data_IF_580454127336
#
_entry.id   IF_580454127336
#
_cell.length_a   1.000
_cell.length_b   1.000
_cell.length_c   1.000
_cell.angle_alpha   90.00
_cell.angle_beta   90.00
_cell.angle_gamma   90.00
#
_symmetry.space_group_name_H-M   'P 1'
#
loop_
_entity.id
_entity.type
_entity.pdbx_description
1 polymer ?
#
# COMPACT_ATOMS: atom_id res chain seq x y z
N UNK A 1 23.41 18.07 -19.94
CA UNK A 1 22.78 18.30 -19.02
C UNK A 1 22.90 17.24 -17.87
N UNK A 2 23.63 17.14 -17.21
CA UNK A 2 23.85 16.25 -15.73
C UNK A 2 22.43 16.10 -15.20
N UNK A 3 21.20 14.87 -15.19
CA UNK A 3 20.01 14.47 -15.00
C UNK A 3 20.59 14.91 -13.37
N UNK A 4 20.02 16.01 -12.51
CA UNK A 4 20.12 15.50 -11.30
C UNK A 4 19.33 14.59 -10.42
N UNK A 5 20.29 14.05 -9.50
CA UNK A 5 19.72 13.11 -8.46
C UNK A 5 18.68 13.56 -7.83
N UNK A 6 17.22 12.63 -8.36
CA UNK A 6 15.69 13.28 -7.63
C UNK A 6 15.51 12.03 -6.59
N UNK A 7 15.60 12.63 -5.48
CA UNK A 7 15.20 11.75 -4.21
C UNK A 7 14.38 11.34 -4.35
N UNK A 8 14.20 9.58 -3.57
CA UNK A 8 13.21 9.11 -3.92
C UNK A 8 11.97 10.01 -2.91
N UNK A 9 11.17 9.72 -2.84
CA UNK A 9 9.56 10.11 -1.97
C UNK A 9 9.61 9.10 -1.60
N UNK A 10 9.48 8.25 -1.71
CA UNK A 10 9.26 6.54 -0.72
C UNK A 10 10.46 6.00 -0.85
N UNK A 11 10.97 5.10 0.14
CA UNK A 11 12.01 4.41 0.37
C UNK A 11 11.63 3.12 1.08
N UNK A 12 11.73 1.93 0.04
CA UNK A 12 11.25 1.04 0.93
C UNK A 12 12.69 -0.14 0.89
N UNK A 13 12.69 -0.89 2.32
CA UNK A 13 13.88 -1.50 2.76
C UNK A 13 13.36 -2.89 2.85
N UNK A 14 13.46 -3.88 1.84
CA UNK A 14 13.27 -5.45 2.20
C UNK A 14 14.65 -5.97 2.65
N UNK A 15 13.59 -7.13 4.01
CA UNK A 15 14.75 -7.72 4.20
C UNK A 15 15.38 -9.14 2.86
N UNK A 16 14.29 -9.52 2.03
CA UNK A 16 14.13 -10.21 0.69
C UNK A 16 14.27 -9.56 -0.53
N UNK A 17 14.28 -10.49 -2.22
CA UNK A 17 14.04 -9.64 -2.98
C UNK A 17 12.73 -10.04 -3.16
N UNK A 18 11.41 -11.25 -2.81
CA UNK A 18 10.24 -11.45 -3.10
C UNK A 18 9.70 -10.31 -2.62
N UNK A 19 9.95 -9.87 -1.32
CA UNK A 19 9.48 -8.61 -0.59
C UNK A 19 9.87 -7.19 -1.20
N UNK A 20 10.84 -7.90 -2.07
CA UNK A 20 10.72 -5.92 -2.64
C UNK A 20 10.17 -5.63 -3.77
N UNK A 21 10.07 -7.22 -4.61
CA UNK A 21 9.61 -6.61 -5.52
C UNK A 21 7.69 -6.58 -5.32
N UNK A 22 6.99 -7.13 -4.20
CA UNK A 22 6.45 -6.64 -4.17
C UNK A 22 5.73 -5.58 -3.72
N UNK A 23 6.56 -4.74 -2.95
CA UNK A 23 6.81 -3.61 -2.25
C UNK A 23 6.29 -2.94 -3.52
N UNK A 24 7.18 -2.85 -5.03
CA UNK A 24 7.76 -2.42 -5.71
C UNK A 24 6.74 -2.22 -7.00
N UNK A 25 5.83 -3.08 -6.98
CA UNK A 25 5.14 -4.03 -8.11
C UNK A 25 3.74 -2.57 -7.33
N UNK A 26 3.23 -2.74 -5.93
CA UNK A 26 2.41 -2.20 -5.18
C UNK A 26 2.41 -0.49 -5.91
N UNK A 27 3.54 -0.11 -5.18
CA UNK A 27 3.65 1.41 -5.88
C UNK A 27 3.99 1.81 -6.65
N UNK A 28 4.48 0.75 -7.74
CA UNK A 28 4.03 1.02 -9.81
C UNK A 28 3.20 0.81 -10.13
N UNK A 29 1.93 0.11 -9.34
CA UNK A 29 0.64 0.43 -10.32
C UNK A 29 -0.32 1.74 -10.23
N UNK A 30 0.26 2.35 -9.05
CA UNK A 30 -0.55 3.81 -8.83
C UNK A 30 0.01 4.70 -9.34
N UNK A 31 1.16 4.15 -10.23
CA UNK A 31 2.05 5.53 -10.90
C UNK A 31 3.13 6.27 -10.53
N UNK A 32 3.86 5.44 -9.18
CA UNK A 32 5.23 5.59 -9.23
C UNK A 32 6.13 5.11 -9.83
N UNK A 33 7.34 5.88 -10.40
CA UNK A 33 8.33 5.15 -11.02
C UNK A 33 8.80 4.75 -9.79
N UNK A 34 9.91 3.24 -10.00
CA UNK A 34 9.91 2.39 -9.28
C UNK A 34 11.64 1.76 -9.52
N UNK A 35 12.52 1.87 -8.43
CA UNK A 35 13.76 1.37 -8.64
C UNK A 35 13.93 0.16 -7.89
N UNK A 36 14.23 -1.05 -8.32
CA UNK A 36 14.78 -1.90 -7.13
C UNK A 36 16.18 -2.10 -7.35
N UNK A 37 16.77 -1.94 -6.31
CA UNK A 37 18.25 -1.50 -6.27
C UNK A 37 19.23 -2.66 -5.15
N UNK A 38 19.84 -3.48 -5.62
CA UNK A 38 20.54 -4.60 -4.72
C UNK A 38 21.83 -4.49 -4.37
N UNK A 39 22.37 -3.48 -4.83
CA UNK A 39 23.72 -2.53 -4.96
C UNK A 39 24.01 -0.93 -4.84
N UNK A 40 24.66 -0.72 -3.83
CA UNK A 40 24.50 0.92 -3.35
C UNK A 40 26.00 1.55 -4.35
N UNK A 41 26.54 2.01 -5.23
CA UNK A 41 25.56 3.88 -4.43
C UNK A 41 24.96 3.90 -6.13
N UNK A 42 23.26 3.39 -5.57
CA UNK A 42 22.29 3.28 -6.79
C UNK A 42 22.08 5.14 -6.95
N UNK A 43 21.91 5.41 -8.33
CA UNK A 43 21.79 6.53 -9.31
C UNK A 43 20.91 6.88 -9.81
N UNK A 44 19.34 6.70 -9.71
CA UNK A 44 18.16 6.52 -10.10
C UNK A 44 17.57 7.63 -10.65
N UNK A 45 16.59 7.81 -11.30
CA UNK A 45 15.84 9.27 -11.15
C UNK A 45 14.15 8.85 -10.66
N UNK A 46 13.98 7.48 -10.12
CA UNK A 46 12.49 6.56 -9.81
C UNK A 46 12.11 7.89 -8.90
N UNK A 47 11.11 7.83 -8.43
CA UNK A 47 10.36 8.44 -7.26
C UNK A 47 9.98 7.48 -6.48
N UNK A 48 10.46 6.37 -6.19
CA UNK A 48 10.05 5.07 -5.12
C UNK A 48 11.92 4.17 -4.81
N UNK A 49 12.67 4.15 -4.11
CA UNK A 49 13.60 3.10 -4.61
C UNK A 49 13.07 2.38 -3.13
N UNK A 50 13.36 0.60 -3.66
CA UNK A 50 13.29 -0.39 -3.25
C UNK A 50 14.83 -1.43 -3.06
N UNK A 51 15.56 -0.78 -1.41
CA UNK A 51 16.26 -1.47 -1.68
C UNK A 51 16.15 -3.11 -0.54
N UNK A 52 16.72 -3.82 -1.82
CA UNK A 52 16.89 -5.16 -1.19
C UNK A 52 18.06 -5.44 -0.65
N UNK A 53 18.00 -5.84 1.07
CA UNK A 53 19.28 -6.07 2.20
C UNK A 53 19.30 -7.27 2.48
N UNK A 54 18.97 -8.41 1.56
CA UNK A 54 18.82 -9.49 1.65
C UNK A 54 19.72 -10.50 2.67
N UNK A 55 18.64 -10.02 3.96
CA UNK A 55 19.19 -9.97 5.48
C UNK A 55 18.10 -10.44 6.26
N UNK A 56 17.21 -11.61 6.08
CA UNK A 56 15.96 -12.32 6.55
C UNK A 56 16.94 -13.26 7.45
N UNK A 57 17.90 -14.06 6.56
CA UNK A 57 18.46 -15.21 7.33
C UNK A 57 19.90 -15.26 8.02
N UNK A 58 20.47 -13.59 7.99
CA UNK A 58 21.30 -13.40 8.77
C UNK A 58 21.40 -13.49 9.92
N UNK A 59 22.85 -13.46 10.65
CA UNK A 59 22.65 -12.93 11.71
C UNK A 59 22.38 -11.88 12.63
N UNK A 60 22.00 -11.39 13.26
CA UNK A 60 20.42 -10.29 13.83
C UNK A 60 21.64 -8.67 13.47
N UNK A 61 22.98 -9.14 14.08
CA UNK A 61 24.09 -8.28 14.13
C UNK A 61 24.87 -7.95 12.69
N UNK A 62 24.72 -8.74 11.95
CA UNK A 62 25.09 -8.26 10.69
C UNK A 62 23.84 -7.85 9.74
N UNK A 63 23.40 -8.48 9.67
CA UNK A 63 21.60 -7.86 9.13
C UNK A 63 21.58 -6.38 9.60
N UNK A 64 21.82 -5.84 11.10
CA UNK A 64 21.91 -4.36 11.77
C UNK A 64 23.26 -3.61 10.59
N UNK A 65 24.28 -4.10 10.63
CA UNK A 65 25.24 -3.76 10.36
C UNK A 65 25.28 -3.50 8.63
N UNK A 66 24.16 -4.28 8.04
CA UNK A 66 23.71 -4.51 6.29
C UNK A 66 23.40 -3.20 6.31
N UNK A 67 22.35 -2.93 6.97
CA UNK A 67 21.14 -1.62 7.04
C UNK A 67 22.12 -0.61 7.00
N UNK A 68 22.36 -0.32 8.15
CA UNK A 68 23.61 0.88 8.34
C UNK A 68 24.70 1.55 7.31
N UNK A 69 25.41 0.40 6.58
CA UNK A 69 26.26 0.30 5.68
C UNK A 69 24.77 1.10 4.12
N UNK A 70 23.84 0.20 3.70
CA UNK A 70 23.06 0.78 3.08
C UNK A 70 22.52 1.86 3.03
N UNK A 71 21.93 2.43 4.56
CA UNK A 71 21.65 3.82 4.57
C UNK A 71 22.72 5.19 4.57
N UNK A 72 23.71 4.84 4.99
CA UNK A 72 24.64 5.56 4.88
C UNK A 72 25.43 6.05 3.45
N UNK A 73 24.78 5.40 2.51
CA UNK A 73 25.26 5.92 0.82
C UNK A 73 23.67 6.57 0.34
N UNK A 74 22.62 7.39 1.11
CA UNK A 74 21.69 7.77 1.06
C UNK A 74 21.37 9.35 1.37
N UNK A 75 21.20 9.91 0.34
CA UNK A 75 21.06 11.46 0.32
C UNK A 75 20.01 12.20 1.58
N UNK A 76 19.54 11.47 2.85
CA UNK A 76 18.50 11.55 3.41
C UNK A 76 18.71 13.11 3.90
N UNK A 77 19.49 13.95 3.82
CA UNK A 77 19.51 15.32 5.06
C UNK A 77 18.99 16.55 4.40
N UNK A 78 17.89 16.05 3.57
CA UNK A 78 16.86 16.98 2.93
C UNK A 78 16.06 17.08 2.41
N UNK A 79 14.38 16.99 3.12
CA UNK A 79 13.14 16.42 2.80
C UNK A 79 13.46 14.75 3.05
N UNK A 80 13.56 14.79 3.64
CA UNK A 80 13.42 12.92 3.73
C UNK A 80 12.33 12.18 3.32
N UNK A 81 12.70 11.08 2.81
CA UNK A 81 11.15 10.20 2.11
C UNK A 81 10.50 9.58 3.52
N UNK A 82 9.02 8.96 2.85
CA UNK A 82 8.67 8.16 3.91
C UNK A 82 9.39 7.16 3.50
N UNK A 83 9.57 6.71 4.81
CA UNK A 83 10.74 5.35 4.93
C UNK A 83 10.09 3.96 5.72
N UNK A 84 9.85 3.06 4.61
CA UNK A 84 9.29 1.63 5.08
C UNK A 84 10.12 0.72 5.25
N UNK A 85 9.99 0.18 6.03
CA UNK A 85 10.90 -1.27 6.34
C UNK A 85 9.96 -2.48 6.07
N UNK A 86 10.28 -2.82 5.15
CA UNK A 86 9.25 -4.38 4.43
C UNK A 86 9.61 -5.60 5.28
N UNK A 87 9.15 -5.84 6.00
CA UNK A 87 9.15 -7.16 6.34
C UNK A 87 8.53 -8.53 5.79
N UNK A 88 8.93 -9.89 6.36
CA UNK A 88 8.07 -10.65 6.36
C UNK A 88 6.61 -10.59 6.93
N UNK A 89 4.95 -11.16 6.28
CA UNK A 89 3.98 -11.04 6.66
C UNK A 89 4.20 -11.95 8.02
N UNK A 90 4.55 -12.95 8.01
CA UNK A 90 5.09 -14.60 8.76
C UNK A 90 6.07 -14.19 9.51
N UNK A 91 6.76 -12.73 9.64
CA UNK A 91 7.62 -12.39 10.61
C UNK A 91 8.61 -13.41 11.15
N UNK A 92 9.21 -13.45 9.86
CA UNK A 92 10.50 -14.19 9.75
C UNK A 92 11.38 -13.16 9.88
N UNK A 93 12.74 -13.55 10.39
CA UNK A 93 14.33 -12.59 10.46
C UNK A 93 14.30 -11.79 10.89
N UNK A 94 15.17 -10.54 11.09
CA UNK A 94 16.01 -9.93 11.62
C UNK A 94 14.79 -8.22 12.01
N UNK A 95 13.36 -8.31 12.60
CA UNK A 95 12.72 -7.65 12.06
C UNK A 95 13.16 -6.38 13.17
N UNK A 96 13.39 -7.16 14.93
CA UNK A 96 13.98 -5.38 15.91
C UNK A 96 15.20 -5.22 15.37
N UNK A 97 16.37 -5.32 14.72
CA UNK A 97 17.66 -5.50 14.83
C UNK A 97 17.81 -4.46 13.48
N UNK A 98 16.98 -4.64 12.77
CA UNK A 98 16.42 -4.36 11.17
C UNK A 98 16.06 -2.63 11.70
N UNK A 99 14.94 -2.44 12.21
CA UNK A 99 14.03 -1.48 12.91
C UNK A 99 15.31 -0.74 13.46
N UNK A 100 15.92 -1.10 14.14
CA UNK A 100 16.86 -0.17 15.26
C UNK A 100 17.68 0.35 14.31
N UNK A 101 18.20 -0.36 13.50
CA UNK A 101 19.08 -0.41 12.82
C UNK A 101 19.00 1.03 11.70
N UNK A 102 17.29 1.25 10.79
CA UNK A 102 16.97 1.85 10.11
C UNK A 102 16.73 3.16 10.99
N UNK A 103 16.20 3.25 12.50
CA UNK A 103 15.58 4.36 13.03
C UNK A 103 16.77 5.13 13.40
N UNK A 104 18.21 4.57 13.38
CA UNK A 104 18.89 5.55 13.78
C UNK A 104 19.74 5.66 12.43
N UNK A 105 19.94 4.96 11.52
CA UNK A 105 20.38 5.49 10.10
C UNK A 105 19.37 6.93 9.80
N UNK A 106 18.48 6.85 9.89
CA UNK A 106 17.49 7.65 9.74
C UNK A 106 16.91 9.05 10.49
N UNK A 107 18.06 8.72 11.68
CA UNK A 107 17.73 9.74 12.88
C UNK A 107 15.78 9.98 13.13
N UNK A 108 15.63 8.85 13.31
CA UNK A 108 14.51 8.76 13.65
C UNK A 108 13.71 7.88 14.98
N UNK A 109 12.84 8.57 15.40
CA UNK A 109 12.88 7.84 16.99
C UNK A 109 11.65 7.31 17.51
N UNK A 110 10.68 7.23 16.10
CA UNK A 110 9.26 6.23 16.39
C UNK A 110 8.98 5.29 15.32
N UNK A 111 8.84 4.29 15.50
CA UNK A 111 8.48 2.86 14.33
C UNK A 111 6.84 2.76 14.75
N UNK A 112 6.36 2.35 13.51
CA UNK A 112 4.60 1.82 13.54
C UNK A 112 4.94 0.28 13.10
N UNK A 113 4.80 -0.39 13.36
CA UNK A 113 5.02 -1.97 13.74
C UNK A 113 3.41 -2.49 12.76
N UNK A 114 3.25 -2.53 11.64
CA UNK A 114 1.48 -2.96 11.06
C UNK A 114 1.84 -3.96 10.40
N UNK A 115 2.36 -5.74 10.53
CA UNK A 115 2.67 -6.60 9.45
C UNK A 115 1.35 -7.39 9.29
N UNK A 116 0.37 -7.34 9.31
CA UNK A 116 -0.88 -7.53 8.30
C UNK A 116 -1.02 -7.73 7.17
N UNK A 117 -1.51 -8.56 6.62
CA UNK A 117 -1.70 -8.74 5.24
C UNK A 117 -3.28 -9.68 4.86
N UNK A 118 -4.11 -8.79 4.81
CA UNK A 118 -5.46 -9.42 5.11
C UNK A 118 -6.25 -10.18 3.71
N UNK A 119 -5.47 -10.05 3.03
CA UNK A 119 -5.82 -10.48 1.35
C UNK A 119 -5.13 -11.65 1.39
N UNK A 120 -3.93 -12.02 1.97
CA UNK A 120 -2.80 -12.85 2.36
C UNK A 120 -3.64 -13.86 3.97
N UNK A 121 -4.71 -13.55 4.32
CA UNK A 121 -4.93 -14.16 5.77
C UNK A 121 -4.60 -13.83 6.44
N UNK A 122 -3.49 -12.76 6.66
CA UNK A 122 -2.30 -12.54 7.95
C UNK A 122 -2.90 -11.41 8.04
N UNK A 123 -3.30 -11.49 10.01
CA UNK A 123 -3.91 -10.23 10.32
C UNK A 123 -3.32 -10.43 12.09
N UNK A 124 -3.28 -9.19 12.33
CA UNK A 124 -2.82 -8.47 13.83
C UNK A 124 -4.54 -8.78 15.04
N UNK A 125 -3.97 -9.29 15.83
CA UNK A 125 -5.36 -9.12 16.63
C UNK A 125 -4.64 -9.12 18.06
N UNK A 126 -4.96 -8.17 18.97
CA UNK A 126 -4.44 -8.20 20.44
C UNK A 126 -2.66 -8.07 20.58
N UNK A 127 -1.78 -7.91 19.51
CA UNK A 127 -0.61 -7.75 19.58
C UNK A 127 -0.46 -8.90 19.01
N UNK A 128 -0.59 -9.89 18.72
CA UNK A 128 -0.67 -11.52 17.92
C UNK A 128 -0.77 -11.32 16.32
N UNK A 129 0.06 -12.29 15.98
CA UNK A 129 -0.16 -12.30 14.70
C UNK A 129 -0.66 -13.52 14.32
N UNK A 130 -1.96 -13.87 13.41
CA UNK A 130 -2.83 -15.32 12.76
C UNK A 130 -2.30 -14.99 11.30
N UNK A 131 -2.65 -16.28 11.02
CA UNK A 131 -2.33 -16.85 9.65
C UNK A 131 -3.89 -17.85 9.62
N UNK A 132 -4.78 -17.40 8.62
CA UNK A 132 -5.71 -18.08 8.22
C UNK A 132 -6.64 -18.37 9.79
N UNK A 133 -7.05 -17.48 10.73
CA UNK A 133 -7.28 -17.52 11.89
C UNK A 133 -6.55 -18.53 12.79
N UNK A 134 -5.50 -19.16 12.49
CA UNK A 134 -4.53 -19.76 13.37
C UNK A 134 -3.71 -19.01 13.63
N UNK A 135 -2.92 -19.18 15.26
CA UNK A 135 -2.00 -18.53 15.67
C UNK A 135 -0.54 -18.69 14.69
N UNK A 136 0.49 -17.44 14.58
CA UNK A 136 1.36 -18.10 14.08
C UNK A 136 2.43 -19.08 14.30
N UNK A 137 2.88 -19.38 15.85
CA UNK A 137 2.81 -20.29 16.51
C UNK A 137 2.54 -21.87 16.17
N UNK A 138 1.06 -21.99 16.20
CA UNK A 138 0.75 -22.70 15.83
C UNK A 138 0.60 -23.04 14.12
N UNK A 139 1.23 -22.89 13.03
CA UNK A 139 1.59 -23.03 11.58
C UNK A 139 2.71 -23.28 11.37
N UNK A 140 3.09 -23.81 9.90
CA UNK A 140 4.54 -24.24 10.13
C UNK A 140 5.31 -23.60 9.74
N UNK A 141 5.34 -21.88 10.13
CA UNK A 141 5.93 -20.52 10.03
C UNK A 141 6.65 -21.03 11.67
N UNK A 142 6.42 -21.52 12.63
CA UNK A 142 7.11 -21.44 13.74
C UNK A 142 7.56 -22.81 13.19
N UNK A 143 8.07 -23.04 12.59
CA UNK A 143 9.13 -24.72 12.18
C UNK A 143 9.64 -24.24 11.08
N UNK A 144 9.68 -23.62 10.44
CA UNK A 144 10.85 -22.86 9.38
C UNK A 144 12.52 -23.16 9.58
N UNK A 145 13.01 -23.86 9.03
CA UNK A 145 14.33 -24.62 8.89
C UNK A 145 15.20 -23.27 9.46
N UNK A 146 15.21 -21.98 8.40
CA UNK A 146 16.25 -21.21 8.94
C UNK A 146 16.02 -20.29 9.89
N UNK A 147 14.50 -19.62 9.80
CA UNK A 147 14.08 -18.35 10.95
C UNK A 147 12.71 -19.02 11.45
N UNK A 148 12.53 -19.93 12.41
CA UNK A 148 11.72 -20.24 13.27
C UNK A 148 11.03 -19.16 14.06
N UNK A 149 9.63 -18.92 13.79
CA UNK A 149 8.73 -17.89 14.54
C UNK A 149 8.26 -18.62 16.02
N UNK A 150 9.04 -17.90 17.11
CA UNK A 150 8.85 -17.86 18.45
C UNK A 150 7.98 -17.80 18.98
N UNK A 151 7.23 -16.77 18.75
CA UNK A 151 6.08 -16.03 19.38
C UNK A 151 4.92 -15.40 18.73
N UNK A 152 4.30 -15.89 18.72
CA UNK A 152 2.51 -14.98 18.24
C UNK A 152 2.61 -13.64 18.67
N UNK A 153 3.40 -13.04 19.82
CA UNK A 153 3.01 -11.83 19.82
C UNK A 153 4.32 -10.98 19.32
N UNK A 154 4.09 -9.68 18.73
CA UNK A 154 4.76 -9.36 17.37
C UNK A 154 5.92 -8.56 18.63
N UNK A 155 5.49 -7.99 19.66
CA UNK A 155 6.37 -6.81 20.27
C UNK A 155 7.68 -7.89 21.02
N UNK A 156 6.73 -9.02 21.35
CA UNK A 156 7.94 -10.44 22.08
C UNK A 156 9.48 -10.74 20.96
N UNK A 157 8.79 -10.99 20.02
CA UNK A 157 9.67 -11.43 18.40
C UNK A 157 10.61 -9.45 18.06
N UNK A 158 10.27 -8.93 18.80
CA UNK A 158 11.16 -7.38 17.75
C UNK A 158 12.02 -7.37 19.26
N UNK A 159 11.65 -7.56 20.63
CA UNK A 159 12.43 -7.64 21.57
C UNK A 159 13.70 -8.08 21.80
N UNK A 160 13.69 -9.57 20.82
CA UNK A 160 14.27 -10.36 21.00
C UNK A 160 15.78 -10.12 20.44
N UNK A 161 15.98 -9.31 19.88
CA UNK A 161 16.70 -8.30 18.65
C UNK A 161 17.20 -6.92 18.88
N UNK A 162 16.72 -6.11 20.08
CA UNK A 162 16.45 -4.84 20.18
C UNK A 162 15.96 -4.57 21.80
N UNK A 163 16.83 -3.47 22.31
CA UNK A 163 16.56 -2.80 23.74
C UNK A 163 15.56 -1.61 23.74
N UNK A 164 14.91 -1.23 21.92
CA UNK A 164 14.29 0.25 22.26
C UNK A 164 12.74 -0.66 23.14
N UNK A 165 12.19 0.38 23.75
CA UNK A 165 10.76 0.16 24.04
C UNK A 165 9.60 -0.21 22.95
N UNK A 166 9.02 -1.74 22.89
CA UNK A 166 8.05 -1.96 21.92
C UNK A 166 6.67 -2.41 22.94
N UNK A 167 6.03 -1.54 22.52
CA UNK A 167 4.11 -1.97 23.17
C UNK A 167 3.42 -1.68 21.92
N UNK A 168 2.33 -2.21 22.31
CA UNK A 168 0.50 -2.06 21.48
C UNK A 168 0.61 -0.55 21.46
N UNK A 169 0.43 0.21 20.13
CA UNK A 169 -0.43 1.05 20.35
C UNK A 169 -1.65 1.51 19.61
N UNK A 170 -2.52 2.28 19.48
CA UNK A 170 -3.53 2.32 18.82
C UNK A 170 -3.61 3.69 17.59
N UNK A 171 -4.19 3.73 16.52
CA UNK A 171 -3.71 5.05 15.55
C UNK A 171 -4.20 6.36 15.91
N UNK A 172 -5.05 6.68 17.01
CA UNK A 172 -5.38 7.70 17.49
C UNK A 172 -4.08 8.30 19.05
N UNK A 173 -3.51 7.23 19.09
CA UNK A 173 -2.32 7.57 20.13
C UNK A 173 -1.12 8.13 19.40
N UNK A 174 -0.55 7.93 18.21
CA UNK A 174 0.23 8.60 17.32
C UNK A 174 0.79 9.47 17.54
N UNK A 175 -0.72 10.58 17.67
CA UNK A 175 -0.52 12.13 17.17
C UNK A 175 0.01 12.69 18.78
N UNK A 176 0.33 11.80 20.25
CA UNK A 176 0.41 12.04 21.70
C UNK A 176 1.61 11.12 22.16
N UNK A 177 2.49 10.38 20.94
CA UNK A 177 3.70 10.09 21.21
C UNK A 177 4.60 11.09 21.84
N UNK A 178 5.07 11.29 22.82
CA UNK A 178 6.74 11.73 22.54
C UNK A 178 8.08 11.37 21.42
N UNK A 179 8.59 12.15 21.32
CA UNK A 179 10.09 11.97 20.12
C UNK A 179 10.90 11.91 20.93
N UNK A 180 10.99 12.71 22.19
CA UNK A 180 12.09 12.53 22.95
C UNK A 180 13.02 11.21 22.98
N UNK A 181 12.33 9.88 23.00
CA UNK A 181 13.25 8.84 23.37
C UNK A 181 12.26 7.68 22.36
N UNK A 182 13.59 7.14 21.56
CA UNK A 182 12.97 5.95 21.05
C UNK A 182 12.26 4.85 21.66
N UNK A 183 10.95 4.62 20.73
CA UNK A 183 9.78 3.54 20.63
C UNK A 183 9.31 2.37 19.43
N UNK A 184 8.93 1.62 19.48
CA UNK A 184 8.19 1.15 18.30
C UNK A 184 6.44 0.61 18.75
N UNK A 185 5.74 1.02 17.95
CA UNK A 185 4.66 0.57 18.28
C UNK A 185 3.69 -0.47 17.14
N UNK A 186 3.24 -1.21 18.19
CA UNK A 186 2.33 -2.63 16.76
C UNK A 186 1.05 -1.87 17.24
N UNK A 187 0.68 -1.98 15.83
CA UNK A 187 -1.01 -1.39 16.23
C UNK A 187 -1.81 -2.76 15.26
N UNK A 188 -2.73 -3.22 15.58
CA UNK A 188 -3.52 -4.46 15.27
C UNK A 188 -4.52 -3.54 14.00
N UNK A 189 -4.17 -4.71 13.05
CA UNK A 189 -4.79 -4.27 12.04
C UNK A 189 -5.55 -5.89 11.08
N UNK A 190 -7.14 -5.91 10.97
CA UNK A 190 -7.64 -7.18 10.74
C UNK A 190 -8.05 -7.01 9.17
N UNK A 191 -8.10 -5.41 8.27
CA UNK A 191 -8.68 -5.30 7.13
C UNK A 191 -7.72 -4.08 6.45
N UNK A 192 -7.62 -4.38 4.97
CA UNK A 192 -7.14 -2.93 4.47
C UNK A 192 -7.74 -2.00 4.58
N UNK A 193 -8.63 -1.65 5.23
CA UNK A 193 -9.34 -0.30 6.07
C UNK A 193 -8.67 -0.21 7.55
N UNK A 194 -8.11 -1.20 8.24
CA UNK A 194 -7.48 -0.64 8.77
C UNK A 194 -5.77 0.09 8.36
N UNK A 195 -4.97 -0.73 7.89
CA UNK A 195 -3.82 -0.50 7.28
C UNK A 195 -3.89 0.79 6.42
N UNK A 196 -5.02 1.20 6.24
CA UNK A 196 -4.79 2.08 5.48
C UNK A 196 -4.56 3.35 6.33
N UNK A 197 -5.83 3.22 7.48
CA UNK A 197 -5.46 4.42 8.91
C UNK A 197 -4.61 4.43 9.19
N UNK A 198 -3.66 3.33 9.09
CA UNK A 198 -2.42 3.52 9.78
C UNK A 198 -1.43 4.14 8.77
N UNK A 199 -1.31 4.19 7.73
CA UNK A 199 -0.77 4.79 6.62
C UNK A 199 -1.33 6.00 6.51
N UNK A 200 -2.04 6.84 6.81
CA UNK A 200 -2.33 8.10 6.79
C UNK A 200 -1.91 8.51 8.13
N UNK A 201 -2.34 7.65 8.93
CA UNK A 201 -1.75 8.49 10.54
C UNK A 201 -0.18 8.70 10.26
N UNK A 202 0.71 7.76 9.75
CA UNK A 202 2.80 8.20 9.57
C UNK A 202 2.38 8.68 8.84
N UNK A 203 1.81 8.77 7.40
CA UNK A 203 1.97 10.23 6.65
C UNK A 203 1.80 11.27 6.66
N UNK A 204 0.69 11.63 8.14
CA UNK A 204 0.38 12.99 8.43
C UNK A 204 1.10 13.08 9.66
N UNK A 205 2.22 12.38 10.43
CA UNK A 205 2.79 12.68 11.59
C UNK A 205 3.65 13.60 11.21
N UNK A 206 3.69 14.58 12.88
CA UNK A 206 4.30 15.88 12.24
C UNK A 206 5.76 15.62 12.23
N UNK A 207 5.87 14.54 12.38
CA UNK A 207 7.50 13.84 12.80
C UNK A 207 7.41 12.76 11.88
N UNK A 208 9.10 12.13 11.10
CA UNK A 208 8.95 10.53 10.41
C UNK A 208 8.92 9.68 11.23
N UNK A 209 8.27 8.80 11.01
CA UNK A 209 7.78 7.81 11.50
C UNK A 209 8.30 6.58 10.18
N UNK A 210 8.76 5.70 11.03
CA UNK A 210 9.57 4.09 10.19
C UNK A 210 7.95 3.89 10.23
N UNK A 211 7.37 3.17 9.06
CA UNK A 211 6.61 2.30 9.21
C UNK A 211 7.03 0.80 9.17
N UNK A 212 6.38 0.15 9.47
CA UNK A 212 7.37 -1.44 9.56
C UNK A 212 6.16 -2.04 9.00
N UNK A 213 6.42 -3.51 8.08
CA UNK A 213 5.04 -3.79 7.85
C UNK A 213 5.19 -5.34 6.56
N UNK A 214 4.38 -5.75 5.89
CA UNK A 214 4.11 -6.68 4.79
C UNK A 214 3.84 -6.04 3.69
N UNK A 215 3.15 -7.04 2.61
CA UNK A 215 2.50 -6.21 1.52
C UNK A 215 1.71 -5.60 1.73
N UNK A 216 0.58 -5.83 2.81
CA UNK A 216 -0.67 -5.34 2.90
C UNK A 216 -0.48 -3.46 3.57
N UNK A 217 0.75 -3.57 4.01
CA UNK A 217 1.03 -1.52 4.36
C UNK A 217 1.92 -0.93 3.27
N UNK A 218 2.18 -2.03 2.35
CA UNK A 218 3.15 -1.20 1.45
C UNK A 218 1.74 -0.43 0.04
N UNK A 219 0.74 -1.77 0.45
CA UNK A 219 -0.84 -1.54 -0.98
C UNK A 219 -1.31 -0.32 -0.29
N UNK A 220 -1.54 -0.37 1.14
CA UNK A 220 -2.13 0.73 2.58
C UNK A 220 -1.39 1.77 1.78
N UNK A 221 -0.03 2.63 1.42
CA UNK A 221 0.91 3.50 1.24
C UNK A 221 0.34 3.82 -0.11
N UNK A 222 0.49 2.83 -0.80
CA UNK A 222 0.27 2.92 -3.02
C UNK A 222 -1.35 3.50 -3.17
N UNK A 223 -2.18 3.20 -2.39
CA UNK A 223 -3.78 3.73 -2.04
C UNK A 223 -3.47 5.26 -1.69
N UNK A 224 -2.79 5.88 -0.84
CA UNK A 224 -3.06 6.88 -0.64
C UNK A 224 -2.01 7.82 -0.95
N UNK A 225 -0.70 7.00 -1.83
CA UNK A 225 0.43 7.79 -2.67
C UNK A 225 0.45 8.23 -4.19
N UNK A 226 -0.88 7.66 -4.37
CA UNK A 226 -1.21 7.42 -5.86
C UNK A 226 -1.23 8.70 -6.24
N UNK A 227 0.09 8.72 -7.53
CA UNK A 227 0.10 9.72 -8.17
C UNK A 227 -1.05 10.09 -9.47
N UNK A 228 -1.00 8.93 -10.11
CA UNK A 228 -2.33 8.54 -11.39
C UNK A 228 -3.70 8.27 -10.64
N UNK A 229 -3.98 9.91 -10.80
CA UNK A 229 -5.98 9.28 -11.35
C UNK A 229 -6.24 7.84 -11.61
N UNK A 230 -6.90 7.09 -11.44
CA UNK A 230 -7.33 6.25 -11.95
C UNK A 230 -7.80 6.43 -13.11
N UNK A 231 -7.67 5.47 -14.28
CA UNK A 231 -8.30 5.61 -15.22
C UNK A 231 -9.43 6.19 -15.15
N UNK A 232 -10.18 7.03 -15.64
CA UNK A 232 -11.60 7.02 -16.41
C UNK A 232 -11.99 6.37 -17.57
N UNK A 233 -12.77 5.50 -17.83
CA UNK A 233 -13.56 5.02 -18.92
C UNK A 233 -14.68 5.47 -19.26
N UNK A 234 -15.11 6.29 -20.90
CA UNK A 234 -16.35 6.51 -21.31
C UNK A 234 -16.30 4.92 -22.13
N UNK A 235 -17.45 4.53 -22.13
CA UNK A 235 -18.40 3.45 -22.75
C UNK A 235 -19.77 3.54 -23.09
N UNK A 236 -19.47 3.62 -24.76
CA UNK A 236 -20.83 3.58 -25.43
C UNK A 236 -21.40 2.37 -25.78
N UNK A 237 -22.53 2.30 -25.01
CA UNK A 237 -23.20 1.04 -25.02
C UNK A 237 -24.52 1.39 -25.88
N UNK A 238 -24.77 0.76 -27.16
CA UNK A 238 -25.65 0.99 -28.26
C UNK A 238 -26.56 -0.25 -28.30
N UNK A 239 -26.12 -1.40 -27.63
CA UNK A 239 -26.16 -3.02 -27.98
C UNK A 239 -27.68 -3.20 -26.81
N UNK A 240 -28.66 -3.42 -27.36
CA UNK A 240 -29.63 -3.67 -26.57
C UNK A 240 -29.92 -5.00 -26.48
N UNK A 241 -29.28 -6.01 -26.29
CA UNK A 241 -28.87 -7.22 -26.18
C UNK A 241 -28.97 -7.60 -24.44
N UNK A 242 -29.56 -9.10 -23.79
CA UNK A 242 -29.93 -9.00 -22.61
C UNK A 242 -28.37 -8.88 -21.66
N UNK A 243 -27.44 -9.17 -22.26
CA UNK A 243 -26.06 -9.41 -21.78
C UNK A 243 -25.59 -8.21 -21.70
N UNK A 244 -26.00 -7.00 -22.25
CA UNK A 244 -25.41 -5.55 -22.30
C UNK A 244 -26.35 -5.59 -20.94
N UNK A 245 -27.80 -5.23 -20.86
CA UNK A 245 -28.09 -4.89 -19.69
C UNK A 245 -27.89 -5.24 -18.49
N UNK A 246 -27.10 -6.23 -18.37
CA UNK A 246 -26.78 -7.37 -17.38
C UNK A 246 -25.39 -6.76 -16.93
N UNK A 247 -24.61 -6.35 -17.77
CA UNK A 247 -23.02 -5.90 -17.41
C UNK A 247 -23.81 -3.89 -17.63
N UNK A 248 -24.41 -3.58 -17.89
CA UNK A 248 -24.83 -2.23 -17.20
C UNK A 248 -25.48 -2.45 -16.04
N UNK A 249 -26.19 -3.19 -15.10
CA UNK A 249 -26.76 -3.54 -14.00
C UNK A 249 -25.36 -3.91 -13.19
N UNK A 250 -24.41 -4.78 -13.44
CA UNK A 250 -23.33 -5.18 -12.75
C UNK A 250 -22.34 -3.53 -12.43
N UNK A 251 -22.41 -2.99 -13.17
CA UNK A 251 -21.69 -1.89 -13.24
C UNK A 251 -22.24 -0.64 -11.93
N UNK A 252 -23.92 -0.67 -12.00
CA UNK A 252 -24.05 0.30 -11.18
C UNK A 252 -23.38 0.18 -9.61
N UNK A 253 -23.37 -0.93 -8.90
CA UNK A 253 -22.48 -1.16 -7.85
C UNK A 253 -21.25 -0.58 -7.85
N UNK A 254 -20.49 0.11 -8.50
CA UNK A 254 -19.23 0.30 -8.37
C UNK A 254 -19.18 2.01 -8.05
N UNK A 255 -18.79 2.44 -7.11
CA UNK A 255 -18.63 3.69 -6.29
C UNK A 255 -18.13 4.43 -7.23
N UNK A 256 -17.47 4.44 -8.10
CA UNK A 256 -16.84 5.28 -9.41
C UNK A 256 -17.67 5.30 -10.17
N UNK A 257 -19.27 5.36 -10.58
CA UNK A 257 -19.34 5.66 -11.65
C UNK A 257 -21.01 6.53 -12.13
N UNK A 258 -20.91 6.80 -13.57
CA UNK A 258 -21.88 7.85 -13.56
C UNK A 258 -22.91 7.22 -15.10
N UNK A 259 -24.03 6.82 -15.20
CA UNK A 259 -24.43 6.42 -15.99
C UNK A 259 -24.90 7.17 -16.28
N UNK A 260 -25.27 7.08 -18.19
CA UNK A 260 -26.06 8.57 -18.76
C UNK A 260 -26.81 8.19 -19.83
N UNK A 261 -28.35 7.47 -19.37
CA UNK A 261 -29.11 7.54 -20.41
C UNK A 261 -29.33 8.35 -21.53
N UNK A 262 -29.12 7.93 -22.64
CA UNK A 262 -29.68 8.96 -23.97
C UNK A 262 -30.80 8.26 -24.70
N UNK A 263 -32.28 9.22 -24.80
CA UNK A 263 -32.80 8.93 -25.67
C UNK A 263 -32.15 9.44 -26.96
N UNK A 264 -32.69 7.99 -28.08
CA UNK A 264 -32.19 8.64 -29.09
C UNK A 264 -33.60 9.22 -30.39
N UNK A 265 -34.48 9.47 -29.87
CA UNK A 265 -35.61 10.39 -30.18
C UNK A 265 -35.09 12.04 -30.14
N UNK A 266 -34.35 11.91 -28.69
CA UNK A 266 -33.74 13.27 -28.29
C UNK A 266 -32.55 13.70 -28.81
N UNK A 267 -31.75 12.78 -29.50
CA UNK A 267 -30.81 13.06 -30.31
C UNK A 267 -30.87 13.19 -31.60
N UNK A 268 -31.66 12.59 -32.50
CA UNK A 268 -32.51 12.58 -33.73
C UNK A 268 -33.23 14.13 -33.84
N UNK A 269 -33.61 14.71 -32.66
CA UNK A 269 -34.30 15.67 -32.88
C UNK A 269 -33.71 16.81 -32.76
N UNK A 270 -31.79 16.55 -32.79
CA UNK A 270 -30.71 17.83 -32.73
C UNK A 270 -30.56 18.18 -31.48
N UNK A 271 -31.02 17.33 -30.31
CA UNK A 271 -30.49 17.94 -28.30
C UNK A 271 -29.58 16.92 -28.53
N UNK A 272 -28.27 17.30 -28.70
CA UNK A 272 -26.65 16.50 -27.93
C UNK A 272 -26.00 16.75 -26.97
N UNK A 273 -26.17 18.33 -27.21
CA UNK A 273 -25.51 19.05 -26.17
C UNK A 273 -25.59 18.57 -24.92
N UNK A 274 -26.79 18.52 -24.12
CA UNK A 274 -27.25 18.23 -23.08
C UNK A 274 -25.86 16.52 -22.53
N UNK A 275 -26.03 16.04 -23.35
CA UNK A 275 -25.96 14.36 -23.32
C UNK A 275 -24.03 14.96 -23.13
N UNK A 276 -23.29 15.45 -23.73
CA UNK A 276 -21.87 16.05 -24.31
C UNK A 276 -21.54 16.33 -22.38
N UNK A 277 -21.90 17.52 -22.07
CA UNK A 277 -21.73 18.39 -20.78
C UNK A 277 -21.62 17.44 -19.91
N UNK A 278 -22.86 16.35 -19.74
CA UNK A 278 -22.70 15.66 -18.53
C UNK A 278 -21.74 14.56 -18.68
N UNK A 279 -21.63 13.79 -19.99
CA UNK A 279 -20.49 13.13 -20.36
C UNK A 279 -19.19 13.61 -19.65
N UNK A 280 -18.74 15.00 -19.99
CA UNK A 280 -17.34 15.75 -19.45
C UNK A 280 -17.45 16.28 -18.17
N UNK A 281 -18.49 16.04 -17.39
CA UNK A 281 -18.54 16.63 -15.94
C UNK A 281 -18.29 15.26 -15.38
N UNK A 282 -18.90 14.29 -15.73
CA UNK A 282 -18.61 12.85 -15.12
C UNK A 282 -17.33 12.52 -15.21
N UNK A 283 -16.49 12.35 -16.14
CA UNK A 283 -15.53 12.34 -16.48
C UNK A 283 -14.35 13.49 -15.32
N UNK A 284 -14.91 14.41 -15.24
CA UNK A 284 -13.64 15.31 -14.98
C UNK A 284 -13.87 14.98 -13.37
N UNK A 285 -15.01 14.53 -12.68
CA UNK A 285 -15.06 14.28 -11.27
C UNK A 285 -14.41 13.05 -11.25
N UNK A 286 -13.52 11.97 -12.83
CA UNK A 286 -13.11 11.04 -11.93
C UNK A 286 -14.18 9.78 -11.96
N UNK A 287 -15.14 10.14 -12.48
CA UNK A 287 -16.21 8.52 -12.39
C UNK A 287 -16.13 7.88 -13.74
N UNK A 288 -16.14 6.86 -13.84
CA UNK A 288 -16.38 6.00 -15.12
C UNK A 288 -17.69 6.44 -15.44
N UNK A 289 -17.68 6.58 -16.91
CA UNK A 289 -19.05 7.11 -17.73
C UNK A 289 -19.48 6.28 -18.81
N UNK A 290 -20.76 5.59 -18.37
CA UNK A 290 -21.78 4.49 -19.20
C UNK A 290 -23.01 5.86 -19.83
N UNK A 291 -22.57 5.58 -21.37
CA UNK A 291 -23.73 6.29 -21.93
C UNK A 291 -23.85 5.03 -22.91
N UNK A 292 -25.34 5.04 -22.12
CA UNK A 292 -26.87 3.66 -23.09
C UNK A 292 -27.41 4.13 -23.79
N UNK A 293 -27.78 3.67 -24.81
CA UNK A 293 -29.77 3.60 -25.29
C UNK A 293 -30.73 3.04 -24.69
N UNK A 294 -30.43 2.07 -23.60
CA UNK A 294 -31.84 1.42 -23.24
C UNK A 294 -32.58 1.73 -21.87
N UNK A 295 -33.28 1.73 -21.77
CA UNK A 295 -34.18 2.48 -20.93
C UNK A 295 -34.84 1.21 -19.25
N UNK A 296 -35.05 0.27 -20.40
CA UNK A 296 -35.76 -0.94 -19.53
C UNK A 296 -36.00 -2.49 -20.57
N UNK A 297 -35.93 -3.41 -19.47
CA UNK A 297 -35.94 -4.72 -20.48
C UNK A 297 -37.08 -4.76 -21.28
N UNK A 298 -38.05 -3.88 -21.17
CA UNK A 298 -39.31 -3.49 -21.93
C UNK A 298 -38.99 -2.88 -23.22
N UNK A 299 -37.96 -1.89 -23.21
CA UNK A 299 -37.49 -1.41 -24.58
C UNK A 299 -37.41 -1.74 -26.06
N UNK A 300 -36.81 -3.10 -25.42
CA UNK A 300 -36.77 -3.95 -26.75
C UNK A 300 -37.80 -4.59 -27.34
N UNK A 301 -39.19 -4.74 -26.95
CA UNK A 301 -40.46 -5.10 -27.23
C UNK A 301 -41.22 -4.13 -28.59
N UNK A 302 -40.44 -2.49 -28.03
CA UNK A 302 -41.59 -1.42 -28.90
C UNK A 302 -40.70 -1.63 -30.13
N UNK A 303 -40.80 -2.27 -30.94
CA UNK A 303 -40.80 -1.88 -32.49
C UNK A 303 -41.58 -1.07 -33.35
N UNK A 304 -41.58 0.06 -33.42
CA UNK A 304 -41.98 0.79 -34.50
C UNK A 304 -42.42 -0.35 -35.82
N UNK A 305 -44.02 0.08 -35.55
CA UNK A 305 -44.22 -0.61 -36.62
C UNK A 305 -44.75 0.47 -38.05
#
# INVERSE_FOLDING_TARGET
MEKGITKPSILVVADDFTGANDAGVSLAQVGHTVDVAFEMHYRGDASVWVINSDSRAMDPKLAAMKITSLMSHLPLANNPPLVIKKIDSTLRGNIGAEIEALMKACGITGAVVAPAFPQAGRTTVAGECWVNGVRITETEFASDPKTPVLSARIADIIRLQTAIPCQPVTVSQLSHLSYEQPWIGVIDAQTDSDLDRIAAAVMQAKQPLLLVGSAGICDAVARRSAIMSPPTVLAIIGSMSEIAQRQIATLHSHPRITQIYVDVEHILAGNASDYDARIVQALQKGDHCIVHTCNDSVARHQIDT
#
